data_IF_705669593138
#
_entry.id   IF_705669593138
#
_cell.length_a   1.000
_cell.length_b   1.000
_cell.length_c   1.000
_cell.angle_alpha   90.00
_cell.angle_beta   90.00
_cell.angle_gamma   90.00
#
_symmetry.space_group_name_H-M   'P 1'
#
loop_
_entity.id
_entity.type
_entity.pdbx_description
1 polymer ?
#
# COMPACT_ATOMS: atom_id res chain seq x y z
N UNK A 1 12.11 24.68 -60.10
CA UNK A 1 11.05 24.14 -59.05
C UNK A 1 11.77 22.59 -59.13
N UNK A 2 11.41 22.42 -58.11
CA UNK A 2 11.39 22.40 -56.41
C UNK A 2 12.06 21.68 -55.31
N UNK A 3 12.34 22.44 -54.35
CA UNK A 3 13.31 22.38 -53.54
C UNK A 3 12.62 20.61 -52.81
N UNK A 4 13.84 20.09 -52.00
CA UNK A 4 13.13 19.02 -50.68
C UNK A 4 12.75 20.06 -49.66
N UNK A 5 11.79 19.43 -49.03
CA UNK A 5 11.28 19.64 -47.25
C UNK A 5 12.28 19.04 -46.68
N UNK A 6 12.75 20.10 -45.58
CA UNK A 6 13.38 19.88 -44.22
C UNK A 6 11.89 19.51 -43.38
N UNK A 7 12.47 18.56 -42.11
CA UNK A 7 11.50 18.25 -41.51
C UNK A 7 11.44 17.18 -40.39
N UNK A 8 12.13 16.19 -40.63
CA UNK A 8 12.07 15.14 -39.91
C UNK A 8 12.20 15.50 -37.90
N UNK A 9 10.80 15.65 -37.65
CA UNK A 9 10.49 16.27 -36.17
C UNK A 9 10.44 14.33 -35.80
N UNK A 10 11.58 14.25 -35.02
CA UNK A 10 11.37 13.12 -34.38
C UNK A 10 10.18 13.00 -33.05
N UNK A 11 9.27 11.97 -32.92
CA UNK A 11 7.55 11.76 -32.05
C UNK A 11 8.19 11.50 -31.17
N UNK A 12 10.02 11.14 -30.17
CA UNK A 12 9.46 11.01 -29.14
C UNK A 12 10.13 11.64 -28.04
N UNK A 13 9.87 13.07 -28.31
CA UNK A 13 10.01 14.27 -27.33
C UNK A 13 8.95 14.78 -26.36
N UNK A 14 7.48 14.40 -27.28
CA UNK A 14 6.07 14.46 -26.13
C UNK A 14 5.59 13.21 -24.90
N UNK A 15 6.38 12.18 -25.08
CA UNK A 15 5.61 11.50 -24.27
C UNK A 15 6.46 11.73 -22.53
N UNK A 16 7.16 12.54 -22.38
CA UNK A 16 7.65 12.59 -20.78
C UNK A 16 6.93 13.36 -20.25
N UNK A 17 6.42 13.49 -19.11
CA UNK A 17 5.63 14.54 -18.22
C UNK A 17 7.07 15.31 -17.52
N UNK A 18 7.01 16.73 -17.79
CA UNK A 18 8.06 17.83 -17.39
C UNK A 18 7.32 18.39 -16.35
N UNK A 19 7.66 18.37 -15.39
CA UNK A 19 7.41 19.40 -14.38
C UNK A 19 7.86 21.23 -15.19
N UNK A 20 6.79 22.24 -14.24
CA UNK A 20 7.07 23.75 -15.10
C UNK A 20 8.60 24.15 -14.74
N UNK A 21 8.81 23.43 -13.38
CA UNK A 21 10.30 24.08 -13.54
C UNK A 21 11.30 23.62 -14.21
N UNK A 22 11.65 22.57 -15.00
CA UNK A 22 12.33 22.29 -15.70
C UNK A 22 12.61 23.62 -16.64
N UNK A 23 11.58 24.71 -17.33
CA UNK A 23 11.86 24.85 -18.57
C UNK A 23 12.80 26.80 -18.28
N UNK A 24 12.77 26.25 -16.47
CA UNK A 24 13.46 27.73 -15.63
C UNK A 24 14.82 27.12 -15.57
N UNK A 25 15.77 28.19 -15.71
CA UNK A 25 16.86 28.26 -14.70
C UNK A 25 16.98 29.04 -13.89
N UNK A 26 16.90 28.29 -12.67
CA UNK A 26 17.17 28.89 -11.40
C UNK A 26 18.43 28.76 -10.41
N UNK A 27 18.94 30.24 -10.06
CA UNK A 27 19.91 30.17 -8.63
C UNK A 27 19.77 29.29 -7.61
N UNK A 28 20.38 28.15 -7.57
CA UNK A 28 20.21 26.60 -6.64
C UNK A 28 20.90 27.15 -6.01
N UNK A 29 21.41 27.88 -5.31
CA UNK A 29 22.75 28.32 -4.39
C UNK A 29 22.22 27.86 -3.02
N UNK A 30 22.28 27.37 -2.24
CA UNK A 30 21.91 26.56 -0.65
C UNK A 30 22.21 27.70 0.32
N UNK A 31 22.98 28.75 0.41
CA UNK A 31 23.24 29.87 1.16
C UNK A 31 21.73 30.74 1.14
N UNK A 32 21.75 31.64 2.28
CA UNK A 32 20.73 32.94 1.68
C UNK A 32 21.92 33.64 2.20
N UNK A 33 21.65 34.53 0.96
CA UNK A 33 22.26 35.81 1.39
C UNK A 33 21.78 36.89 2.90
N UNK A 34 23.01 37.76 3.40
CA UNK A 34 22.51 38.61 4.45
C UNK A 34 21.89 39.74 4.02
N UNK A 35 21.38 39.90 2.24
CA UNK A 35 20.82 41.33 2.16
C UNK A 35 19.34 40.13 2.14
N UNK A 36 19.43 39.56 1.40
CA UNK A 36 18.07 38.55 1.13
C UNK A 36 17.48 38.29 2.61
N UNK A 37 17.86 38.19 3.94
CA UNK A 37 17.80 38.28 4.89
C UNK A 37 16.74 39.51 5.36
N UNK A 38 17.63 40.49 5.43
CA UNK A 38 16.95 41.69 5.56
C UNK A 38 16.32 42.01 4.68
N UNK A 39 15.96 41.54 3.65
CA UNK A 39 14.93 42.38 2.50
C UNK A 39 13.48 41.34 2.87
N UNK A 40 13.71 40.16 3.41
CA UNK A 40 12.42 38.96 3.90
C UNK A 40 12.30 39.45 5.42
N UNK A 41 13.38 40.52 6.47
CA UNK A 41 12.71 40.80 7.34
C UNK A 41 12.20 42.34 7.33
N UNK A 42 12.20 43.38 6.22
CA UNK A 42 11.78 44.27 5.75
C UNK A 42 10.23 44.20 5.16
N UNK A 43 10.27 43.64 4.11
CA UNK A 43 9.04 43.16 3.63
C UNK A 43 7.97 42.65 4.79
N UNK A 44 8.51 42.38 6.24
CA UNK A 44 7.26 41.88 7.05
C UNK A 44 6.34 40.84 6.41
N UNK A 45 5.50 40.37 7.37
CA UNK A 45 4.50 39.12 7.10
C UNK A 45 3.28 40.13 6.30
N UNK A 46 3.25 41.15 6.62
CA UNK A 46 2.00 41.86 5.75
C UNK A 46 2.35 41.82 4.04
N UNK A 47 3.79 41.78 3.90
CA UNK A 47 3.94 41.95 2.42
C UNK A 47 4.32 40.39 1.91
N UNK A 48 4.82 39.84 2.63
CA UNK A 48 4.78 38.16 2.31
C UNK A 48 4.28 37.19 1.87
N UNK A 49 2.65 37.27 2.70
CA UNK A 49 1.25 37.18 2.85
C UNK A 49 0.49 37.87 1.68
N UNK A 50 1.06 39.00 0.95
CA UNK A 50 0.20 39.78 -0.21
C UNK A 50 -1.29 40.35 0.51
N UNK A 51 -1.33 40.77 1.47
CA UNK A 51 -2.45 41.29 2.22
C UNK A 51 -3.17 42.21 1.39
N UNK A 52 -4.42 42.94 1.79
CA UNK A 52 -5.00 43.82 1.71
C UNK A 52 -4.45 45.27 1.37
N UNK A 53 -3.32 45.41 2.28
CA UNK A 53 -2.08 46.90 1.35
C UNK A 53 -0.66 46.60 1.46
N UNK A 54 -0.66 45.25 0.64
CA UNK A 54 1.04 45.27 0.60
C UNK A 54 1.26 46.04 -0.49
N UNK A 55 2.37 46.14 -0.35
CA UNK A 55 3.59 47.45 -1.27
C UNK A 55 3.73 46.21 -2.45
N UNK A 56 3.20 46.01 -3.52
CA UNK A 56 4.12 45.23 -4.57
C UNK A 56 5.40 45.77 -5.20
N UNK A 57 5.58 46.80 -5.00
CA UNK A 57 6.69 47.85 -5.70
C UNK A 57 8.00 48.16 -4.16
N UNK A 58 7.61 47.31 -3.14
CA UNK A 58 8.69 47.18 -2.04
C UNK A 58 10.05 46.44 -2.51
N UNK A 59 11.45 47.52 -2.45
CA UNK A 59 12.66 47.34 -3.00
C UNK A 59 12.94 46.24 -2.90
N UNK A 60 12.64 45.25 -0.95
CA UNK A 60 12.71 43.85 -0.99
C UNK A 60 12.40 42.74 -1.62
N UNK A 61 11.17 42.92 -2.36
CA UNK A 61 10.96 41.78 -3.52
C UNK A 61 11.94 41.79 -4.88
N UNK A 62 12.82 42.45 -5.19
CA UNK A 62 13.76 42.32 -6.62
C UNK A 62 14.97 41.69 -5.55
N UNK A 63 15.15 41.84 -4.22
CA UNK A 63 16.50 41.15 -3.35
C UNK A 63 16.35 39.83 -3.59
N UNK A 64 14.89 39.91 -2.98
CA UNK A 64 14.73 38.16 -2.67
C UNK A 64 14.63 37.16 -4.12
N UNK A 65 14.82 38.31 -5.06
CA UNK A 65 13.76 37.34 -6.07
C UNK A 65 14.21 35.97 -7.15
N UNK A 66 15.53 35.98 -6.25
CA UNK A 66 15.67 34.32 -6.96
C UNK A 66 15.23 33.36 -5.69
N UNK A 67 14.99 33.50 -4.76
CA UNK A 67 13.73 33.19 -4.12
C UNK A 67 12.70 33.18 -4.44
N UNK A 68 11.61 33.88 -4.46
CA UNK A 68 10.59 34.56 -5.01
C UNK A 68 10.00 33.51 -6.38
N UNK A 69 11.37 33.55 -7.40
CA UNK A 69 10.77 33.05 -8.72
C UNK A 69 10.42 31.63 -8.58
N UNK A 70 11.31 31.06 -8.07
CA UNK A 70 10.39 28.87 -7.90
C UNK A 70 9.41 28.93 -7.60
N UNK A 71 9.20 29.47 -6.48
CA UNK A 71 7.93 29.25 -5.75
C UNK A 71 7.43 29.49 -6.30
N UNK A 72 7.10 30.95 -6.60
CA UNK A 72 5.56 31.24 -7.76
C UNK A 72 5.51 30.71 -9.43
N UNK A 73 6.87 29.78 -9.36
CA UNK A 73 6.72 29.39 -11.05
C UNK A 73 6.02 27.65 -10.25
N UNK A 74 6.06 27.17 -9.45
CA UNK A 74 5.46 25.88 -8.64
C UNK A 74 4.42 26.40 -8.77
N UNK A 75 3.71 27.73 -7.88
CA UNK A 75 2.17 28.42 -8.14
C UNK A 75 1.75 28.00 -9.05
N UNK A 76 2.20 29.04 -9.95
CA UNK A 76 1.57 29.18 -11.69
C UNK A 76 1.17 27.55 -11.98
N UNK A 77 2.34 26.83 -11.79
CA UNK A 77 2.33 25.03 -12.19
C UNK A 77 0.86 24.20 -12.47
N UNK A 78 0.77 24.53 -10.88
CA UNK A 78 -0.09 23.55 -10.01
C UNK A 78 -1.63 24.46 -10.39
N UNK A 79 -2.55 22.68 -10.86
CA UNK A 79 -3.64 22.71 -11.42
C UNK A 79 -4.67 22.93 -9.84
N UNK A 80 -4.65 24.35 -9.22
CA UNK A 80 -5.90 24.44 -8.74
C UNK A 80 -6.66 25.71 -9.05
N UNK A 81 -7.61 25.51 -9.42
CA UNK A 81 -8.62 26.28 -9.66
C UNK A 81 -8.55 27.84 -8.60
N UNK A 82 -8.60 28.70 -9.72
CA UNK A 82 -8.44 30.17 -8.72
C UNK A 82 -9.40 30.51 -8.07
N UNK A 83 -10.09 30.46 -7.06
CA UNK A 83 -10.72 30.70 -6.08
C UNK A 83 -9.56 31.84 -4.91
N UNK A 84 -10.33 32.83 -4.39
CA UNK A 84 -9.50 34.16 -3.49
C UNK A 84 -9.23 33.72 -2.20
N UNK A 85 -9.65 31.93 -1.84
CA UNK A 85 -9.32 31.34 -0.83
C UNK A 85 -8.18 30.58 -1.22
N UNK A 86 -7.90 30.14 -2.19
CA UNK A 86 -6.95 29.48 -2.63
C UNK A 86 -5.78 30.04 -2.83
N UNK A 87 -5.65 31.51 -4.09
CA UNK A 87 -4.60 32.32 -4.17
C UNK A 87 -3.78 32.66 -2.71
N UNK A 88 -4.51 32.99 -1.94
CA UNK A 88 -4.19 33.20 -0.48
C UNK A 88 -3.57 32.13 0.40
N UNK A 89 -3.85 30.81 -0.16
CA UNK A 89 -3.24 29.58 0.51
C UNK A 89 -2.31 29.53 0.12
N UNK A 90 -1.81 30.13 -1.34
CA UNK A 90 -0.66 29.62 -2.13
C UNK A 90 0.08 30.75 -1.89
N UNK A 91 -0.45 32.14 -1.40
CA UNK A 91 0.95 33.39 -1.10
C UNK A 91 1.26 33.02 0.24
N UNK A 92 0.53 32.54 1.25
CA UNK A 92 0.99 32.25 2.84
C UNK A 92 2.12 31.02 2.46
N UNK A 93 1.80 29.96 1.75
CA UNK A 93 2.67 29.26 1.47
C UNK A 93 4.43 29.61 0.58
N UNK A 94 3.79 30.82 -0.07
CA UNK A 94 5.31 31.50 -0.36
C UNK A 94 5.61 32.14 0.95
N UNK A 95 5.23 32.87 1.54
CA UNK A 95 5.88 33.50 2.76
C UNK A 95 6.09 32.59 3.83
N UNK A 96 5.65 31.10 4.15
CA UNK A 96 6.28 30.28 5.24
C UNK A 96 7.73 29.88 4.90
N UNK A 97 7.92 29.75 3.58
CA UNK A 97 8.93 28.90 2.91
C UNK A 97 10.10 30.01 2.93
N UNK A 98 9.83 31.53 2.55
CA UNK A 98 10.55 32.78 2.59
C UNK A 98 11.30 33.06 4.28
N UNK A 99 9.79 33.26 5.23
CA UNK A 99 10.32 33.07 6.55
C UNK A 99 11.09 31.99 6.61
N UNK A 100 11.24 30.96 6.42
CA UNK A 100 11.71 29.74 7.15
C UNK A 100 13.19 30.09 6.51
N UNK A 101 13.37 29.87 5.13
CA UNK A 101 14.36 30.18 4.45
C UNK A 101 15.73 31.28 5.57
N UNK A 102 14.90 32.47 6.10
CA UNK A 102 15.53 33.61 6.72
C UNK A 102 15.72 32.94 8.02
N UNK A 103 15.04 32.42 8.26
CA UNK A 103 15.40 31.77 9.84
C UNK A 103 16.58 30.36 9.93
N UNK A 104 16.58 29.49 8.52
CA UNK A 104 17.31 28.15 8.84
C UNK A 104 19.04 29.04 8.21
N UNK A 105 18.52 30.03 7.64
CA UNK A 105 19.96 30.64 6.25
C UNK A 105 20.02 29.59 5.09
N UNK A 106 19.18 28.53 5.06
CA UNK A 106 19.23 27.77 4.07
C UNK A 106 17.94 27.99 3.03
N UNK A 107 17.91 27.56 2.07
CA UNK A 107 17.03 27.69 0.68
C UNK A 107 16.57 26.35 0.89
N UNK A 108 15.62 26.49 0.49
CA UNK A 108 14.59 25.21 0.16
C UNK A 108 15.19 24.36 -0.79
N UNK A 109 16.40 24.53 -1.62
CA UNK A 109 16.79 23.84 -2.52
C UNK A 109 18.19 22.89 -1.59
N UNK A 110 18.79 23.52 -0.26
CA UNK A 110 19.24 22.50 0.64
C UNK A 110 18.62 21.36 1.67
N UNK A 111 17.66 21.97 1.86
CA UNK A 111 16.95 21.22 2.62
C UNK A 111 16.58 19.56 2.46
N UNK A 112 16.50 19.20 3.63
CA UNK A 112 17.22 17.82 3.86
C UNK A 112 15.69 17.11 4.08
N UNK A 113 14.82 15.87 3.96
CA UNK A 113 13.88 15.37 3.89
C UNK A 113 13.06 15.43 5.07
N UNK A 114 13.94 15.36 6.66
CA UNK A 114 13.77 15.93 7.99
C UNK A 114 13.40 17.46 8.00
N UNK A 115 14.04 18.25 7.31
CA UNK A 115 13.70 19.84 7.32
C UNK A 115 11.90 19.74 7.00
N UNK A 116 12.36 19.07 5.84
CA UNK A 116 10.47 18.94 4.89
C UNK A 116 9.10 18.68 6.08
N UNK A 117 9.83 17.24 6.69
CA UNK A 117 8.80 16.84 7.68
C UNK A 117 8.62 17.81 8.55
N UNK A 118 9.81 18.36 9.53
CA UNK A 118 9.47 18.89 10.56
C UNK A 118 8.63 19.89 10.12
N UNK A 119 8.86 20.64 8.76
CA UNK A 119 8.03 22.03 8.58
C UNK A 119 6.55 21.43 8.25
N UNK A 120 6.26 20.38 7.19
CA UNK A 120 4.81 20.00 7.03
C UNK A 120 4.51 19.15 8.40
N UNK A 121 4.69 18.41 9.23
CA UNK A 121 4.35 17.92 10.46
C UNK A 121 3.36 16.50 9.75
N UNK A 122 3.58 15.52 10.90
CA UNK A 122 2.91 14.38 10.31
C UNK A 122 1.73 14.34 10.02
N UNK A 123 0.73 15.26 11.03
CA UNK A 123 -0.35 15.67 11.33
C UNK A 123 -0.37 17.29 11.20
N UNK A 124 -2.14 17.69 10.78
CA UNK A 124 -2.51 19.19 11.30
C UNK A 124 -2.00 20.01 12.48
N UNK A 125 -1.73 18.94 13.64
CA UNK A 125 -1.05 19.88 15.14
C UNK A 125 -0.12 19.72 15.48
N UNK A 126 0.91 18.93 14.76
CA UNK A 126 2.38 18.92 14.50
C UNK A 126 2.83 20.39 13.12
N UNK A 127 2.11 20.14 12.28
CA UNK A 127 2.17 21.53 11.32
C UNK A 127 2.10 22.77 12.07
N UNK A 128 0.92 23.01 12.90
CA UNK A 128 0.48 24.22 13.75
C UNK A 128 2.07 24.47 14.63
N UNK A 129 2.27 23.76 15.22
CA UNK A 129 3.60 23.71 16.37
C UNK A 129 4.56 24.23 14.97
N UNK A 130 5.13 23.67 14.29
CA UNK A 130 5.99 23.80 13.53
C UNK A 130 6.04 25.35 12.34
N UNK A 131 5.18 25.30 12.09
CA UNK A 131 4.49 26.84 11.00
C UNK A 131 4.40 27.36 11.84
N UNK A 132 4.50 29.02 11.35
CA UNK A 132 3.93 30.53 11.28
C UNK A 132 2.63 30.31 12.17
N UNK A 133 2.27 30.84 13.62
CA UNK A 133 0.89 30.62 13.94
C UNK A 133 -0.48 31.50 13.17
N UNK A 134 -0.01 32.20 12.21
CA UNK A 134 -0.30 32.48 11.07
C UNK A 134 -0.83 31.63 9.62
N UNK A 135 0.02 30.51 9.43
CA UNK A 135 -0.62 30.05 9.02
C UNK A 135 -2.00 28.76 8.82
N UNK A 136 -2.90 28.65 8.18
CA UNK A 136 -4.09 27.94 8.18
C UNK A 136 -3.60 26.44 7.56
N UNK A 137 -4.83 25.96 7.85
CA UNK A 137 -5.15 24.16 7.37
C UNK A 137 -4.65 24.30 5.88
N UNK A 138 -5.06 24.96 5.18
CA UNK A 138 -5.11 24.74 3.52
C UNK A 138 -3.96 25.57 3.01
N UNK A 139 -2.58 25.79 3.57
CA UNK A 139 -1.34 26.17 3.49
C UNK A 139 -0.49 24.73 3.27
N UNK A 140 -0.64 23.73 4.29
CA UNK A 140 -0.39 22.48 4.07
C UNK A 140 0.22 21.62 2.88
N UNK A 141 -1.32 21.92 2.61
CA UNK A 141 -1.09 21.06 1.21
C UNK A 141 -0.40 21.93 -0.25
N UNK A 142 0.20 22.54 -0.19
CA UNK A 142 0.65 23.83 -1.05
C UNK A 142 2.11 23.88 -0.65
N UNK A 143 2.73 23.41 0.70
CA UNK A 143 3.70 23.67 1.14
C UNK A 143 4.44 21.97 0.57
N UNK A 144 3.33 20.86 0.81
CA UNK A 144 3.73 19.61 0.37
C UNK A 144 4.36 19.69 -1.00
N UNK A 145 3.51 20.32 -2.02
CA UNK A 145 3.61 20.57 -3.50
C UNK A 145 5.11 21.26 -3.76
N UNK A 146 5.45 21.98 -3.25
CA UNK A 146 6.62 22.74 -3.14
C UNK A 146 7.58 22.18 -2.52
N UNK A 147 7.62 21.21 -1.79
CA UNK A 147 8.82 20.14 -0.88
C UNK A 147 8.80 19.28 -2.50
N UNK A 148 7.91 18.94 -2.93
CA UNK A 148 7.81 17.45 -4.07
C UNK A 148 8.67 18.47 -5.50
N UNK A 149 7.81 19.47 -5.64
CA UNK A 149 8.68 20.00 -7.11
C UNK A 149 9.76 20.49 -6.98
N UNK A 150 9.71 21.29 -5.56
CA UNK A 150 11.66 21.65 -5.38
C UNK A 150 12.63 20.75 -4.83
N UNK A 151 11.96 20.32 -3.87
CA UNK A 151 12.82 19.44 -3.15
C UNK A 151 13.09 17.98 -3.90
N UNK A 152 13.92 16.86 -3.03
CA UNK A 152 13.96 15.44 -3.54
C UNK A 152 12.84 14.95 -2.63
N UNK A 153 12.19 15.78 -2.08
CA UNK A 153 11.26 15.03 -1.45
C UNK A 153 10.13 14.35 -1.78
N UNK A 154 10.31 12.73 -1.51
CA UNK A 154 9.27 11.94 -1.94
C UNK A 154 9.02 10.84 -0.76
N UNK A 155 9.53 11.14 0.58
CA UNK A 155 8.69 10.66 2.08
C UNK A 155 7.58 10.90 2.77
N UNK A 156 6.26 11.03 1.71
CA UNK A 156 5.28 11.37 1.59
C UNK A 156 4.85 9.67 3.13
N UNK A 157 4.82 8.79 2.89
CA UNK A 157 4.60 8.12 3.53
C UNK A 157 4.97 8.25 5.37
N UNK A 158 6.19 9.46 5.62
CA UNK A 158 6.31 9.38 7.01
C UNK A 158 5.32 10.80 7.47
N UNK A 159 4.54 11.60 6.09
CA UNK A 159 3.67 12.65 6.41
C UNK A 159 2.25 12.21 7.17
N UNK A 160 2.34 11.18 7.56
CA UNK A 160 1.27 10.02 8.07
C UNK A 160 -0.13 10.21 7.17
N UNK A 161 -1.32 10.58 7.39
CA UNK A 161 -2.23 10.63 6.22
C UNK A 161 -2.52 11.90 5.76
N UNK A 162 -2.07 11.98 4.45
CA UNK A 162 -2.06 13.09 3.30
C UNK A 162 -3.00 12.31 2.30
N UNK A 163 -3.31 13.47 2.23
CA UNK A 163 -4.65 13.52 0.47
C UNK A 163 -3.48 13.47 -0.75
N UNK A 164 -2.98 12.08 -0.91
CA UNK A 164 -2.49 11.80 -2.33
C UNK A 164 -2.89 12.17 -3.35
N UNK A 165 -4.46 12.11 -3.40
CA UNK A 165 -4.69 12.05 -4.84
C UNK A 165 -5.17 13.49 -4.96
N UNK A 166 -5.38 14.74 -4.15
CA UNK A 166 -5.56 16.12 -3.82
C UNK A 166 -3.76 16.57 -4.74
N UNK A 167 -3.17 16.05 -3.89
CA UNK A 167 -1.34 16.33 -4.06
C UNK A 167 -1.24 15.78 -5.83
N UNK A 168 -1.04 14.53 -6.26
CA UNK A 168 -1.55 14.39 -7.42
C UNK A 168 -1.71 15.09 -8.36
N UNK A 169 -2.98 15.25 -8.33
CA UNK A 169 -4.38 16.07 -9.09
C UNK A 169 -3.47 17.33 -9.11
N UNK A 170 -3.33 18.17 -8.33
CA UNK A 170 -2.86 19.56 -7.77
C UNK A 170 -1.23 19.48 -9.12
N UNK A 171 -0.59 18.34 -9.01
CA UNK A 171 0.68 18.32 -9.60
C UNK A 171 0.72 17.88 -10.86
N UNK A 172 -0.19 16.89 -11.78
CA UNK A 172 -0.22 16.08 -12.59
C UNK A 172 -1.04 16.79 -13.69
N UNK A 173 -1.75 17.11 -13.00
CA UNK A 173 -3.35 17.84 -13.17
C UNK A 173 -4.11 16.82 -13.22
N UNK A 174 -5.35 17.12 -12.54
CA UNK A 174 -6.64 16.21 -12.82
C UNK A 174 -7.05 15.31 -13.80
N UNK A 175 -7.47 15.92 -14.86
CA UNK A 175 -7.77 15.05 -16.16
C UNK A 175 -6.85 14.11 -16.42
N UNK A 176 -5.48 14.20 -16.20
CA UNK A 176 -4.59 13.09 -16.19
C UNK A 176 -4.56 12.08 -15.41
N UNK A 177 -4.30 12.04 -14.46
CA UNK A 177 -4.33 11.26 -12.84
C UNK A 177 -5.87 10.36 -13.03
N UNK A 178 -6.94 11.37 -13.55
CA UNK A 178 -8.24 10.88 -13.06
C UNK A 178 -8.34 9.06 -14.60
N UNK A 179 -7.67 9.45 -15.62
CA UNK A 179 -7.38 9.08 -16.61
C UNK A 179 -7.15 7.75 -17.06
N UNK A 180 -5.63 7.78 -16.30
CA UNK A 180 -5.17 6.88 -15.57
C UNK A 180 -5.15 5.83 -14.53
N UNK A 181 -5.95 6.61 -13.64
CA UNK A 181 -6.55 5.60 -12.54
C UNK A 181 -7.77 4.90 -13.07
N UNK A 182 -8.49 5.56 -14.39
CA UNK A 182 -9.88 4.89 -14.88
C UNK A 182 -9.09 3.66 -16.10
N UNK A 183 -8.19 3.75 -15.67
CA UNK A 183 -7.73 2.67 -17.07
C UNK A 183 -6.74 1.95 -16.02
N UNK A 184 -6.41 1.63 -15.02
CA UNK A 184 -5.90 0.52 -14.25
C UNK A 184 -7.29 -0.01 -13.52
N UNK A 185 -8.20 1.35 -13.17
CA UNK A 185 -9.57 0.61 -12.92
C UNK A 185 -10.97 -0.48 -13.85
N UNK A 186 -10.30 0.09 -15.01
CA UNK A 186 -11.01 -0.82 -16.08
C UNK A 186 -10.36 -2.80 -16.10
N UNK A 187 -9.25 -2.18 -16.32
CA UNK A 187 -8.36 -3.79 -16.05
C UNK A 187 -8.71 -4.78 -15.22
N UNK A 188 -9.14 -4.18 -14.31
CA UNK A 188 -9.06 -4.84 -12.65
C UNK A 188 -10.27 -5.12 -12.56
N UNK A 189 -11.30 -4.40 -13.29
CA UNK A 189 -12.57 -4.54 -13.09
C UNK A 189 -13.12 -5.63 -13.73
N UNK A 190 -12.53 -5.79 -14.70
CA UNK A 190 -12.52 -7.05 -16.06
C UNK A 190 -12.16 -7.97 -15.30
N UNK A 191 -10.53 -8.19 -14.62
CA UNK A 191 -11.06 -9.48 -13.93
C UNK A 191 -11.59 -9.71 -12.54
N UNK A 192 -12.55 -8.86 -12.10
CA UNK A 192 -13.12 -9.18 -11.12
C UNK A 192 -12.67 -8.67 -9.93
N UNK A 193 -11.68 -7.90 -9.54
CA UNK A 193 -10.97 -7.12 -8.33
C UNK A 193 -12.12 -6.43 -7.98
N UNK A 194 -12.03 -6.11 -6.86
CA UNK A 194 -12.93 -5.22 -6.08
C UNK A 194 -12.31 -3.92 -5.82
N UNK A 195 -10.96 -3.54 -5.96
CA UNK A 195 -9.83 -2.30 -6.69
C UNK A 195 -11.03 -1.67 -7.98
N UNK A 196 -11.69 -2.53 -8.55
CA UNK A 196 -12.16 -2.35 -10.17
C UNK A 196 -13.42 -1.41 -10.09
N UNK A 197 -13.90 -1.40 -8.55
CA UNK A 197 -15.30 -0.81 -8.03
C UNK A 197 -15.04 0.90 -8.46
N UNK A 198 -15.87 1.70 -8.85
CA UNK A 198 -15.94 3.13 -8.98
C UNK A 198 -15.75 3.34 -7.15
N UNK A 199 -16.58 2.80 -6.23
CA UNK A 199 -16.52 3.43 -5.38
C UNK A 199 -15.05 3.31 -4.48
N UNK A 200 -14.29 2.31 -5.01
CA UNK A 200 -13.07 1.98 -4.07
C UNK A 200 -12.03 3.38 -4.27
N UNK A 201 -11.94 3.75 -2.85
CA UNK A 201 -10.85 4.30 -2.67
C UNK A 201 -9.60 4.35 -2.64
N UNK A 202 -8.99 2.83 -2.03
CA UNK A 202 -7.77 2.32 -1.78
C UNK A 202 -7.15 2.51 -3.30
N UNK A 203 -7.17 1.98 -4.81
CA UNK A 203 -6.95 2.37 -6.00
C UNK A 203 -6.34 3.60 -5.90
N UNK A 204 -6.90 4.71 -5.76
CA UNK A 204 -6.45 6.67 -6.06
C UNK A 204 -5.37 6.61 -5.12
N UNK A 205 -5.54 6.22 -4.09
CA UNK A 205 -4.46 6.22 -3.43
C UNK A 205 -3.00 5.57 -3.59
N UNK A 206 -3.08 4.46 -3.76
CA UNK A 206 -2.02 3.51 -4.42
C UNK A 206 -1.61 4.29 -5.40
N UNK A 207 -2.47 4.58 -6.48
CA UNK A 207 -1.50 4.44 -7.47
C UNK A 207 -1.02 6.24 -7.87
N UNK A 208 -1.58 7.03 -6.82
CA UNK A 208 -2.00 8.45 -6.41
C UNK A 208 -0.04 8.46 -5.89
N UNK A 209 0.38 7.38 -4.63
CA UNK A 209 1.59 7.18 -4.35
C UNK A 209 2.43 6.72 -5.32
N UNK A 210 2.32 5.80 -6.15
CA UNK A 210 2.98 5.63 -7.15
C UNK A 210 3.58 6.69 -8.02
N UNK A 211 2.92 6.85 -8.71
CA UNK A 211 3.03 8.50 -9.49
C UNK A 211 4.05 9.66 -8.91
N UNK A 212 3.26 9.18 -7.47
CA UNK A 212 4.45 10.53 -6.38
C UNK A 212 6.06 9.79 -6.72
N UNK A 213 6.30 8.78 -6.78
CA UNK A 213 7.40 7.86 -6.54
C UNK A 213 8.38 7.81 -8.02
N UNK A 214 7.70 7.52 -8.36
CA UNK A 214 7.73 6.94 -10.38
C UNK A 214 8.27 9.48 -10.58
N UNK A 215 7.77 9.73 -10.40
CA UNK A 215 7.84 11.37 -10.30
C UNK A 215 7.13 11.59 -11.97
N UNK A 216 6.01 11.13 -12.13
CA UNK A 216 5.16 10.83 -13.35
C UNK A 216 4.02 10.34 -12.61
N UNK A 217 2.76 11.06 -13.74
CA UNK A 217 1.41 10.32 -13.81
C UNK A 217 1.51 9.08 -14.75
N UNK A 218 2.27 8.86 -15.45
CA UNK A 218 1.86 7.94 -16.54
C UNK A 218 2.29 6.59 -16.10
N UNK A 219 1.33 5.75 -16.33
CA UNK A 219 1.31 4.01 -16.47
C UNK A 219 2.34 3.67 -16.96
N UNK A 220 3.12 4.06 -18.00
CA UNK A 220 4.23 3.68 -18.45
C UNK A 220 5.38 3.35 -17.50
N UNK A 221 5.94 4.64 -16.92
CA UNK A 221 6.40 5.26 -16.09
C UNK A 221 6.93 4.11 -14.78
N UNK A 222 5.64 3.32 -14.66
CA UNK A 222 5.61 2.49 -13.09
C UNK A 222 6.08 1.12 -13.82
N UNK A 223 7.59 1.36 -13.55
CA UNK A 223 8.79 -0.11 -14.17
C UNK A 223 8.69 -0.53 -12.88
N UNK A 224 8.96 -2.09 -13.28
CA UNK A 224 9.53 -3.12 -12.35
C UNK A 224 10.00 -2.83 -11.24
N UNK A 225 10.92 -2.08 -11.78
CA UNK A 225 12.38 -1.25 -10.45
C UNK A 225 11.12 -0.47 -9.27
N UNK A 226 10.40 0.02 -9.64
CA UNK A 226 9.41 0.80 -8.69
C UNK A 226 9.02 -0.15 -8.19
N UNK A 227 8.01 -0.69 -8.16
CA UNK A 227 7.40 -1.61 -7.57
C UNK A 227 8.85 -2.68 -6.58
N UNK A 228 9.54 -3.39 -6.64
CA UNK A 228 10.43 -3.61 -6.08
C UNK A 228 11.02 -2.55 -4.61
N UNK A 229 11.35 -1.91 -5.02
CA UNK A 229 11.56 -0.44 -4.65
C UNK A 229 10.74 -0.46 -3.76
N UNK A 230 9.22 -0.05 -3.39
CA UNK A 230 8.08 0.42 -2.75
C UNK A 230 7.83 -0.92 -1.74
N UNK A 231 7.86 -2.10 -2.46
CA UNK A 231 8.24 -3.16 -1.01
C UNK A 231 9.14 -3.38 -0.73
N UNK A 232 10.57 -3.40 -0.97
CA UNK A 232 11.83 -3.41 0.21
C UNK A 232 11.75 -2.38 1.15
N UNK A 233 11.52 -1.44 0.27
CA UNK A 233 11.58 -0.14 1.50
C UNK A 233 10.15 0.15 2.15
N UNK A 234 9.27 -0.83 2.67
CA UNK A 234 8.01 -0.59 3.13
C UNK A 234 7.47 0.81 3.18
N UNK A 235 7.57 1.47 1.54
CA UNK A 235 6.66 2.68 1.42
C UNK A 235 5.41 2.73 1.41
N UNK A 236 4.53 1.74 1.59
CA UNK A 236 3.07 1.23 2.03
C UNK A 236 2.91 0.40 2.50
N UNK A 237 2.01 0.05 3.89
CA UNK A 237 1.80 -0.48 4.64
C UNK A 237 0.78 -1.28 4.05
N UNK A 238 0.47 -2.69 4.72
CA UNK A 238 -0.42 -3.52 5.19
C UNK A 238 -1.37 -3.78 3.76
N UNK A 239 -2.46 -3.51 4.00
CA UNK A 239 -3.88 -3.54 2.61
C UNK A 239 -3.06 -3.13 1.51
N UNK A 240 -2.47 -2.11 1.63
CA UNK A 240 -2.07 -1.56 0.41
C UNK A 240 -1.26 -1.96 -0.73
N UNK A 241 -0.30 -2.96 0.47
CA UNK A 241 0.69 -3.71 -0.03
C UNK A 241 0.12 -5.12 -1.34
N UNK A 242 -1.12 -5.40 -1.12
CA UNK A 242 -2.42 -6.25 -1.83
C UNK A 242 -2.82 -5.58 -3.06
N UNK A 243 -2.95 -4.17 -2.53
CA UNK A 243 -3.15 -3.40 -3.92
C UNK A 243 -2.11 -3.01 -5.03
N UNK A 244 -1.30 -2.84 -3.47
CA UNK A 244 0.23 -2.50 -5.27
C UNK A 244 0.65 -3.77 -5.89
N UNK A 245 0.14 -5.08 -5.47
CA UNK A 245 0.71 -6.33 -5.92
C UNK A 245 -0.77 -6.28 -7.02
N UNK A 246 -2.10 -6.18 -7.00
CA UNK A 246 -2.73 -5.77 -8.26
C UNK A 246 -2.78 -4.87 -8.90
N UNK A 247 -2.33 -3.70 -8.90
CA UNK A 247 -1.79 -2.40 -9.75
C UNK A 247 -0.39 -2.93 -10.63
N UNK A 248 0.68 -3.69 -10.39
CA UNK A 248 1.40 -4.23 -10.75
C UNK A 248 1.13 -5.19 -12.03
N UNK A 249 -0.25 -5.65 -11.81
CA UNK A 249 -0.38 -7.18 -12.35
C UNK A 249 -1.19 -6.20 -13.71
N UNK A 250 -2.11 -5.16 -13.65
CA UNK A 250 -2.67 -4.14 -14.04
C UNK A 250 -1.57 -3.81 -15.05
N UNK A 251 -0.66 -3.14 -14.85
CA UNK A 251 0.27 -2.44 -15.40
C UNK A 251 1.08 -3.11 -16.17
N UNK A 252 1.54 -4.66 -15.64
CA UNK A 252 1.80 -5.57 -16.84
C UNK A 252 0.86 -5.61 -17.89
N UNK A 253 -0.32 -6.37 -17.58
CA UNK A 253 -1.02 -6.21 -18.45
C UNK A 253 -1.09 -5.50 -20.00
N UNK A 254 -0.81 -4.18 -19.07
CA UNK A 254 -1.07 -3.01 -20.09
C UNK A 254 0.84 -2.72 -21.28
N UNK A 255 1.50 -4.14 -20.56
CA UNK A 255 3.05 -3.87 -21.08
C UNK A 255 3.77 -3.21 -20.43
N UNK A 256 3.92 -2.41 -19.77
CA UNK A 256 4.42 -1.52 -19.26
C UNK A 256 5.74 -1.89 -18.08
N UNK A 257 5.19 -2.99 -17.25
CA UNK A 257 6.47 -3.34 -16.12
C UNK A 257 6.08 -5.41 -16.50
N UNK A 258 7.47 -5.69 -15.93
CA UNK A 258 7.07 -7.25 -15.43
C UNK A 258 6.29 -7.67 -14.80
N UNK A 259 5.70 -8.71 -14.97
CA UNK A 259 4.87 -9.86 -14.06
C UNK A 259 5.16 -9.67 -12.75
N UNK A 260 4.66 -8.97 -11.53
CA UNK A 260 5.14 -9.14 -10.06
C UNK A 260 5.39 -10.39 -10.12
N UNK A 261 6.91 -10.13 -9.66
CA UNK A 261 7.30 -11.66 -9.42
C UNK A 261 6.47 -12.61 -8.16
N UNK A 262 6.11 -13.62 -8.52
CA UNK A 262 5.50 -14.40 -8.11
C UNK A 262 5.72 -14.38 -6.67
N UNK A 263 5.28 -13.90 -5.56
CA UNK A 263 5.39 -13.26 -3.94
C UNK A 263 5.17 -15.01 -3.72
N UNK A 264 6.46 -15.81 -3.64
CA UNK A 264 6.76 -16.76 -3.76
C UNK A 264 5.53 -17.42 -2.72
N UNK A 265 4.34 -17.75 -3.24
CA UNK A 265 3.40 -18.10 -2.42
C UNK A 265 2.25 -19.19 -3.32
N UNK A 266 3.22 -19.09 -4.31
CA UNK A 266 3.13 -21.04 -5.13
C UNK A 266 4.26 -21.63 -5.18
N UNK A 267 5.38 -21.10 -4.99
CA UNK A 267 6.06 -21.82 -4.25
C UNK A 267 6.39 -22.03 -2.71
N UNK A 268 6.02 -23.32 -1.95
CA UNK A 268 6.27 -23.14 -0.90
C UNK A 268 7.87 -23.34 -0.54
N UNK A 269 8.09 -22.12 0.84
CA UNK A 269 9.60 -22.19 0.78
C UNK A 269 9.93 -24.19 0.68
N UNK A 270 10.66 -24.38 0.08
CA UNK A 270 11.47 -25.75 -0.26
C UNK A 270 11.11 -26.24 0.94
N UNK A 271 10.56 -27.05 1.58
CA UNK A 271 9.94 -27.96 2.46
C UNK A 271 11.41 -29.14 2.23
N UNK A 272 12.67 -28.51 3.09
CA UNK A 272 13.56 -30.01 2.83
C UNK A 272 13.21 -31.35 3.56
N UNK A 273 13.79 -32.53 2.98
CA UNK A 273 13.08 -33.50 3.55
C UNK A 273 11.46 -33.68 3.25
N UNK A 274 11.16 -34.21 4.72
CA UNK A 274 9.95 -35.02 4.98
C UNK A 274 8.92 -34.53 4.14
N UNK A 275 9.08 -32.96 4.69
CA UNK A 275 7.45 -31.94 4.34
C UNK A 275 7.25 -31.90 2.59
N UNK A 276 8.21 -32.39 1.78
CA UNK A 276 7.99 -32.65 0.15
C UNK A 276 7.17 -33.79 0.43
N UNK A 277 7.13 -35.08 0.80
CA UNK A 277 5.95 -36.31 0.33
C UNK A 277 4.76 -35.71 1.04
N UNK A 278 4.72 -34.98 2.45
CA UNK A 278 3.31 -34.46 2.71
C UNK A 278 2.87 -33.83 1.74
N UNK A 279 3.65 -32.53 1.35
CA UNK A 279 3.03 -31.51 0.36
C UNK A 279 2.63 -32.06 -0.75
N UNK A 280 2.98 -33.23 -1.41
CA UNK A 280 2.42 -33.99 -2.74
C UNK A 280 1.31 -34.87 -2.32
N UNK A 281 0.78 -35.39 -1.27
CA UNK A 281 -0.11 -35.52 -0.60
C UNK A 281 -1.00 -34.43 -0.33
N UNK A 282 -0.84 -33.98 -0.04
CA UNK A 282 -2.02 -32.60 0.34
C UNK A 282 -2.12 -31.97 -1.52
N UNK A 283 -1.14 -31.68 -2.54
CA UNK A 283 -1.64 -31.06 -3.43
C UNK A 283 -2.46 -32.35 -4.51
N UNK A 284 -2.20 -33.66 -4.48
CA UNK A 284 -2.72 -34.51 -4.67
C UNK A 284 -4.16 -34.66 -4.39
N UNK A 285 -4.85 -34.64 -3.15
CA UNK A 285 -5.94 -34.44 -2.30
C UNK A 285 -6.66 -33.34 -3.09
N UNK A 286 -6.23 -31.95 -3.04
CA UNK A 286 -6.85 -30.55 -3.22
C UNK A 286 -7.08 -30.62 -4.96
N UNK A 287 -6.39 -31.63 -5.73
CA UNK A 287 -6.60 -31.45 -7.05
C UNK A 287 -7.78 -33.21 -6.85
N UNK A 288 -7.91 -33.60 -6.51
CA UNK A 288 -8.71 -34.97 -6.63
C UNK A 288 -10.00 -34.68 -5.74
N UNK A 289 -10.22 -33.59 -4.71
CA UNK A 289 -11.38 -33.21 -4.37
C UNK A 289 -12.56 -32.66 -4.58
N UNK A 290 -13.37 -33.08 -4.50
CA UNK A 290 -15.13 -32.02 -5.51
C UNK A 290 -15.36 -31.38 -4.73
N UNK A 291 -14.79 -30.91 -3.55
CA UNK A 291 -15.12 -29.63 -3.05
C UNK A 291 -15.16 -28.27 -4.00
N UNK A 292 -15.52 -27.26 -3.07
CA UNK A 292 -16.07 -26.07 -3.76
C UNK A 292 -14.38 -25.32 -3.87
N UNK A 293 -13.97 -24.56 -4.43
CA UNK A 293 -12.27 -23.76 -4.75
C UNK A 293 -12.05 -23.58 -3.15
N UNK A 294 -12.63 -22.81 -2.76
CA UNK A 294 -12.77 -22.09 -1.26
C UNK A 294 -12.45 -23.26 -0.24
N UNK A 295 -13.50 -24.29 0.17
CA UNK A 295 -13.70 -25.28 0.92
C UNK A 295 -12.16 -26.39 0.54
N UNK A 296 -11.57 -26.57 -0.12
CA UNK A 296 -10.26 -27.17 -0.95
C UNK A 296 -9.28 -26.25 -0.29
N UNK A 297 -9.30 -24.87 -0.71
CA UNK A 297 -8.07 -24.30 -0.54
C UNK A 297 -8.55 -23.53 0.78
N UNK A 298 -9.42 -23.89 2.22
CA UNK A 298 -8.82 -23.98 2.91
C UNK A 298 -8.37 -25.17 4.06
N UNK A 299 -8.67 -26.03 3.51
CA UNK A 299 -8.28 -27.59 3.87
C UNK A 299 -6.93 -27.49 3.58
N UNK A 300 -6.21 -27.15 2.73
CA UNK A 300 -5.27 -27.31 1.69
C UNK A 300 -4.23 -26.26 2.70
N UNK A 301 -4.44 -25.37 2.99
CA UNK A 301 -3.86 -24.15 3.59
C UNK A 301 -3.68 -24.65 5.47
N UNK A 302 -4.50 -25.68 5.94
CA UNK A 302 -4.96 -26.25 7.52
C UNK A 302 -3.18 -27.56 6.90
N UNK A 303 -3.48 -28.39 6.23
CA UNK A 303 -2.56 -29.29 6.16
C UNK A 303 -1.47 -28.84 5.57
N UNK A 304 -1.32 -27.91 4.82
CA UNK A 304 -0.06 -27.54 4.85
C UNK A 304 1.28 -26.62 6.30
N UNK A 305 -0.08 -26.11 7.25
CA UNK A 305 0.50 -26.24 8.31
C UNK A 305 0.91 -27.55 9.46
N UNK A 306 0.53 -28.80 9.37
CA UNK A 306 -0.08 -29.49 9.97
C UNK A 306 1.58 -30.35 9.30
N UNK A 307 1.64 -30.19 8.03
CA UNK A 307 2.87 -30.71 7.57
C UNK A 307 4.43 -29.78 7.72
N UNK A 308 4.37 -28.50 8.34
CA UNK A 308 5.27 -27.84 9.03
C UNK A 308 5.72 -28.33 10.17
N UNK A 309 4.62 -28.63 10.94
CA UNK A 309 4.71 -29.50 12.48
C UNK A 309 5.34 -30.76 12.13
N UNK A 310 5.25 -31.54 11.89
CA UNK A 310 6.00 -32.31 10.99
C UNK A 310 7.27 -32.57 10.85
N UNK A 311 7.68 -31.62 9.42
CA UNK A 311 8.77 -31.54 9.46
C UNK A 311 9.66 -31.20 10.56
N UNK A 312 9.47 -30.52 11.50
CA UNK A 312 9.52 -30.20 12.70
C UNK A 312 10.12 -31.36 13.98
N UNK A 313 8.59 -31.83 14.26
CA UNK A 313 8.64 -31.78 15.43
C UNK A 313 8.70 -34.27 15.20
N UNK A 314 8.12 -34.32 13.69
CA UNK A 314 7.94 -35.84 13.52
C UNK A 314 8.30 -36.30 12.65
N UNK A 315 9.46 -35.61 11.72
CA UNK A 315 9.54 -36.19 10.17
C UNK A 315 9.65 -37.65 9.30
N UNK A 316 9.42 -38.63 10.53
CA UNK A 316 9.19 -39.75 9.96
C UNK A 316 7.54 -40.01 9.73
N UNK A 317 6.79 -39.39 10.00
CA UNK A 317 5.36 -38.77 9.54
C UNK A 317 4.99 -38.19 8.88
N UNK A 318 6.08 -37.79 8.00
CA UNK A 318 5.71 -37.22 7.06
C UNK A 318 5.24 -37.62 5.12
N UNK A 319 5.11 -39.19 5.29
CA UNK A 319 4.14 -40.22 4.79
C UNK A 319 3.11 -40.39 5.35
N UNK A 320 1.71 -40.04 5.24
CA UNK A 320 0.49 -40.55 5.66
C UNK A 320 0.19 -41.78 5.85
N UNK A 321 1.32 -42.89 5.37
CA UNK A 321 0.93 -44.45 5.25
C UNK A 321 1.81 -44.33 6.55
N UNK A 322 2.42 -43.99 7.32
CA UNK A 322 3.13 -44.19 8.46
C UNK A 322 2.26 -43.34 9.42
N UNK A 323 1.48 -42.89 9.14
CA UNK A 323 0.31 -42.56 10.61
C UNK A 323 -0.45 -43.42 10.97
N UNK A 324 0.02 -43.31 12.48
CA UNK A 324 -0.97 -44.25 13.27
C UNK A 324 -1.49 -43.30 14.39
N UNK A 325 -2.82 -44.16 15.17
CA UNK A 325 -3.17 -43.76 16.11
C UNK A 325 -2.32 -42.52 17.15
N UNK A 326 -1.52 -43.45 17.40
CA UNK A 326 -0.03 -42.72 18.24
C UNK A 326 0.29 -40.85 17.23
N UNK A 327 0.51 -41.30 16.24
CA UNK A 327 0.64 -39.60 15.79
C UNK A 327 -0.57 -39.05 15.95
N UNK A 328 -1.53 -39.25 15.58
CA UNK A 328 -3.23 -38.78 15.57
C UNK A 328 -3.19 -38.02 16.61
N UNK A 329 -2.84 -38.60 18.48
CA UNK A 329 -2.86 -38.06 19.12
C UNK A 329 -1.61 -37.52 19.37
N UNK A 330 -0.56 -37.45 19.20
CA UNK A 330 0.69 -36.76 19.43
C UNK A 330 0.19 -35.19 18.79
N UNK A 331 -0.43 -35.14 17.36
CA UNK A 331 -0.89 -34.14 16.75
C UNK A 331 -1.59 -32.89 17.27
N UNK A 332 -2.64 -33.97 17.83
CA UNK A 332 -3.90 -33.19 18.62
C UNK A 332 -3.41 -32.47 19.70
N UNK A 333 -2.48 -33.28 21.04
CA UNK A 333 -1.91 -32.54 22.01
C UNK A 333 -0.82 -31.29 21.32
N UNK A 334 -0.15 -31.27 20.46
CA UNK A 334 0.58 -30.22 19.62
C UNK A 334 -0.28 -29.21 19.48
N UNK A 335 -1.52 -29.73 18.50
CA UNK A 335 -2.55 -28.16 18.27
C UNK A 335 -3.12 -27.95 19.58
N UNK A 336 -3.18 -28.54 20.44
CA UNK A 336 -3.88 -27.65 22.16
C UNK A 336 -2.90 -26.77 22.38
N UNK A 337 -2.22 -27.03 22.52
CA UNK A 337 -0.80 -26.16 23.15
C UNK A 337 -0.40 -25.16 22.15
N UNK A 338 -0.76 -24.73 21.09
CA UNK A 338 0.04 -24.42 19.49
C UNK A 338 -0.43 -22.75 20.17
N UNK A 339 0.42 -22.06 19.67
CA UNK A 339 0.12 -20.42 19.86
C UNK A 339 -0.32 -20.24 18.32
N UNK A 340 -0.34 -18.83 18.48
CA UNK A 340 -0.62 -17.70 16.92
C UNK A 340 0.77 -17.67 16.51
N UNK A 341 1.05 -17.86 15.33
CA UNK A 341 2.26 -17.49 14.60
C UNK A 341 3.24 -18.94 14.72
N UNK A 342 2.86 -20.06 15.19
CA UNK A 342 3.57 -21.14 15.26
C UNK A 342 3.24 -21.63 13.82
N UNK A 343 4.26 -22.87 13.10
CA UNK A 343 3.91 -23.13 12.05
C UNK A 343 3.36 -22.31 11.09
N UNK A 344 3.51 -21.31 10.78
CA UNK A 344 2.61 -20.60 9.88
C UNK A 344 3.50 -19.90 8.79
N UNK A 345 3.88 -19.64 7.65
CA UNK A 345 4.62 -18.90 6.51
C UNK A 345 4.86 -17.77 6.46
N UNK A 346 3.42 -16.86 6.99
CA UNK A 346 3.37 -15.37 6.70
C UNK A 346 2.49 -15.15 8.03
N UNK A 347 3.57 -14.06 9.11
CA UNK A 347 2.90 -13.46 10.36
C UNK A 347 2.63 -12.03 9.76
N UNK A 348 2.51 -11.52 8.78
CA UNK A 348 2.13 -10.50 8.44
C UNK A 348 0.62 -10.37 9.02
N UNK A 349 0.28 -9.03 9.55
CA UNK A 349 -1.02 -8.48 10.37
C UNK A 349 -1.36 -9.69 11.13
N UNK A 350 -0.99 -10.80 12.12
CA UNK A 350 -0.90 -11.20 13.12
C UNK A 350 0.12 -10.91 14.44
N UNK A 351 0.61 -9.54 14.12
CA UNK A 351 1.51 -8.84 15.04
C UNK A 351 1.51 -8.53 16.64
N UNK A 352 0.36 -8.29 16.63
CA UNK A 352 -0.36 -8.20 18.04
C UNK A 352 -1.31 -9.08 18.77
N UNK A 353 -1.03 -10.72 17.76
CA UNK A 353 -1.96 -12.09 18.08
C UNK A 353 -0.68 -12.68 18.86
N UNK A 354 0.46 -12.40 17.85
CA UNK A 354 1.76 -13.90 17.87
C UNK A 354 2.14 -14.32 19.43
N UNK A 355 2.26 -15.31 19.79
CA UNK A 355 2.26 -16.15 20.70
C UNK A 355 0.75 -16.26 22.14
N UNK A 356 -0.26 -15.87 21.62
CA UNK A 356 -1.49 -15.88 22.08
C UNK A 356 -1.52 -17.17 21.57
N UNK A 357 -2.30 -18.27 22.76
CA UNK A 357 -3.29 -19.80 22.39
C UNK A 357 -3.95 -19.30 21.21
N UNK A 358 -4.18 -20.59 20.59
CA UNK A 358 -5.09 -20.40 19.40
C UNK A 358 -6.58 -21.15 20.36
N UNK A 359 -7.39 -20.02 19.57
CA UNK A 359 -9.27 -20.14 19.72
C UNK A 359 -9.37 -21.64 19.49
N UNK A 360 -10.26 -22.06 20.34
CA UNK A 360 -11.28 -23.12 20.20
C UNK A 360 -11.66 -23.50 18.51
N UNK A 361 -11.95 -22.28 17.65
CA UNK A 361 -12.57 -22.87 17.01
C UNK A 361 -11.75 -23.13 15.52
N UNK A 362 -10.45 -22.02 16.36
CA UNK A 362 -9.64 -22.74 15.04
C UNK A 362 -8.97 -23.99 14.95
N UNK A 363 -8.68 -24.50 16.27
CA UNK A 363 -8.25 -25.87 16.39
C UNK A 363 -9.20 -26.99 15.99
N UNK A 364 -10.62 -26.71 16.28
CA UNK A 364 -11.66 -27.84 15.41
C UNK A 364 -11.68 -27.48 14.31
N UNK A 365 -11.11 -26.50 13.48
CA UNK A 365 -11.18 -26.06 11.91
C UNK A 365 -9.54 -26.94 11.56
N UNK A 366 -8.55 -27.07 12.37
CA UNK A 366 -7.56 -28.10 11.82
C UNK A 366 -7.94 -29.50 12.17
N UNK A 367 -8.53 -29.77 12.89
CA UNK A 367 -8.73 -31.23 13.63
C UNK A 367 -10.14 -31.96 12.30
N UNK A 368 -10.56 -31.04 11.73
CA UNK A 368 -11.64 -31.32 10.86
C UNK A 368 -11.37 -31.62 9.69
N UNK A 369 -10.15 -30.53 9.20
CA UNK A 369 -9.69 -30.57 8.09
C UNK A 369 -8.63 -31.77 7.99
N UNK A 370 -7.99 -32.23 8.69
CA UNK A 370 -6.96 -33.59 8.81
C UNK A 370 -7.90 -34.70 8.93
N UNK A 371 -8.92 -34.83 9.47
CA UNK A 371 -9.85 -36.09 9.66
C UNK A 371 -10.29 -36.10 8.28
N UNK A 372 -10.64 -35.14 7.43
CA UNK A 372 -11.27 -34.44 6.17
C UNK A 372 -10.56 -35.41 5.31
N UNK A 373 -9.27 -35.05 5.20
CA UNK A 373 -8.07 -35.60 4.21
C UNK A 373 -7.46 -37.42 4.57
N UNK A 374 -7.57 -37.36 6.08
CA UNK A 374 -7.61 -38.77 6.20
C UNK A 374 -8.94 -40.15 5.34
N UNK A 375 -9.76 -39.24 6.05
CA UNK A 375 -11.20 -39.90 5.47
C UNK A 375 -11.35 -40.29 3.80
N UNK A 376 -10.77 -38.88 3.18
CA UNK A 376 -11.13 -38.88 1.54
C UNK A 376 -9.78 -39.96 1.53
N UNK A 377 -8.58 -39.98 1.52
CA UNK A 377 -7.33 -40.67 1.34
C UNK A 377 -7.98 -42.17 1.15
N UNK A 378 -8.66 -42.42 2.72
CA UNK A 378 -9.11 -43.80 3.12
C UNK A 378 -10.17 -44.41 1.99
N UNK A 379 -11.59 -44.05 1.57
CA UNK A 379 -12.30 -43.97 0.89
C UNK A 379 -11.73 -44.10 -0.52
N UNK A 380 -11.20 -43.26 -1.30
CA UNK A 380 -10.34 -43.14 -2.35
C UNK A 380 -9.33 -44.54 -2.46
N UNK A 381 -9.07 -45.05 -1.63
CA UNK A 381 -8.04 -46.22 -1.10
C UNK A 381 -6.09 -46.14 -1.85
N UNK A 382 -6.63 -44.98 -1.28
CA UNK A 382 -4.83 -44.65 -1.47
C UNK A 382 -4.23 -44.74 0.08
N UNK A 383 -5.30 -44.84 1.03
CA UNK A 383 -4.48 -45.27 2.26
C UNK A 383 -5.11 -46.67 2.78
N UNK A 384 -4.03 -47.33 3.36
CA UNK A 384 -4.77 -48.23 4.26
C UNK A 384 -6.01 -47.75 5.41
N UNK A 385 -7.12 -48.44 5.89
CA UNK A 385 -7.65 -48.36 7.15
C UNK A 385 -6.91 -48.77 8.59
N UNK A 386 -5.47 -47.91 8.40
CA UNK A 386 -5.42 -48.64 10.29
C UNK A 386 -5.72 -47.82 10.61
N UNK A 387 -6.51 -47.09 11.00
CA UNK A 387 -7.13 -46.28 12.07
C UNK A 387 -8.39 -45.55 11.48
N UNK A 388 -9.24 -45.50 12.25
CA UNK A 388 -10.87 -44.36 12.11
C UNK A 388 -9.95 -42.97 12.15
N UNK A 389 -10.21 -42.14 11.26
CA UNK A 389 -9.70 -40.79 11.60
C UNK A 389 -10.51 -39.97 12.41
N UNK A 390 -12.33 -40.33 12.12
CA UNK A 390 -13.43 -39.57 12.84
C UNK A 390 -13.12 -39.93 14.80
N UNK A 391 -12.57 -41.37 14.99
CA UNK A 391 -12.48 -41.15 16.34
C UNK A 391 -11.22 -40.81 16.78
N UNK A 392 -9.79 -40.85 15.94
CA UNK A 392 -8.51 -40.50 16.10
C UNK A 392 -7.99 -39.01 16.32
N UNK A 393 -8.95 -38.50 15.47
CA UNK A 393 -8.65 -37.03 15.28
C UNK A 393 -10.16 -35.91 15.58
N UNK A 394 -10.74 -36.76 16.64
CA UNK A 394 -11.66 -35.94 17.36
C UNK A 394 -11.41 -34.82 18.06
N UNK A 395 -12.45 -34.04 18.16
CA UNK A 395 -12.07 -33.04 18.77
C UNK A 395 -12.36 -32.72 20.29
N UNK A 396 -11.06 -32.56 20.93
CA UNK A 396 -11.11 -33.35 22.31
C UNK A 396 -11.94 -32.10 23.07
N UNK A 397 -12.69 -33.28 24.43
CA UNK A 397 -13.72 -32.39 25.16
C UNK A 397 -13.16 -31.07 25.73
N UNK A 398 -12.39 -30.16 26.15
CA UNK A 398 -11.43 -29.21 26.52
C UNK A 398 -11.57 -28.39 25.43
N UNK A 399 -11.75 -28.43 24.24
CA UNK A 399 -11.87 -27.74 23.22
C UNK A 399 -13.40 -27.87 22.96
N UNK A 400 -14.08 -28.84 22.79
CA UNK A 400 -15.38 -28.56 22.59
C UNK A 400 -16.20 -28.31 23.69
N UNK A 401 -15.92 -28.04 25.52
CA UNK A 401 -16.19 -26.97 25.92
C UNK A 401 -15.98 -25.53 25.83
N UNK A 402 -15.46 -25.21 25.02
CA UNK A 402 -14.57 -23.63 24.58
C UNK A 402 -15.35 -22.96 23.58
N UNK A 403 -16.26 -24.19 22.72
CA UNK A 403 -17.14 -23.75 21.58
C UNK A 403 -18.13 -23.32 21.64
N UNK A 404 -18.80 -23.15 22.79
CA UNK A 404 -20.19 -23.31 23.11
C UNK A 404 -21.40 -24.02 22.15
N UNK A 405 -22.63 -24.20 22.55
CA UNK A 405 -23.52 -24.75 21.73
C UNK A 405 -23.75 -23.78 20.12
N UNK A 406 -23.89 -24.88 19.05
CA UNK A 406 -23.79 -23.89 18.16
C UNK A 406 -25.04 -24.01 17.32
N UNK A 407 -26.19 -23.13 17.72
CA UNK A 407 -27.33 -23.78 17.40
C UNK A 407 -27.72 -23.07 16.18
N UNK A 408 -28.12 -23.84 15.00
CA UNK A 408 -28.86 -23.66 14.09
C UNK A 408 -30.07 -23.19 14.00
N UNK A 409 -30.49 -21.71 13.93
CA UNK A 409 -31.64 -21.53 14.27
C UNK A 409 -32.38 -22.04 12.69
N UNK A 410 -33.48 -22.79 12.99
CA UNK A 410 -33.98 -23.02 12.59
C UNK A 410 -35.54 -22.12 12.48
N UNK A 411 -35.08 -21.38 11.22
CA UNK A 411 -36.70 -20.17 10.91
C UNK A 411 -38.06 -20.95 11.53
N UNK A 412 -38.53 -20.50 12.69
CA UNK A 412 -40.20 -21.30 12.45
C UNK A 412 -40.93 -20.63 11.27
N UNK A 413 -41.03 -21.23 10.07
CA UNK A 413 -42.14 -20.81 9.16
C UNK A 413 -43.57 -20.67 9.66
N UNK A 414 -43.84 -19.85 10.71
CA UNK A 414 -44.83 -19.55 10.96
C UNK A 414 -46.31 -19.16 9.61
N UNK A 415 -46.94 -20.79 9.77
CA UNK A 415 -48.22 -20.37 8.77
C UNK A 415 -49.11 -19.86 8.06
N UNK A 416 -49.53 -20.43 7.02
CA UNK A 416 -50.58 -20.01 5.99
C UNK A 416 -51.50 -18.95 6.61
N UNK A 417 -51.39 -17.44 5.38
CA UNK A 417 -53.09 -16.91 5.64
C UNK A 417 -54.07 -17.17 4.85
N UNK A 418 -54.69 -17.66 5.70
CA UNK A 418 -55.98 -17.72 5.36
C UNK A 418 -57.23 -16.44 5.75
N UNK A 419 -57.30 -15.65 5.23
CA UNK A 419 -58.81 -14.88 5.18
C UNK A 419 -59.39 -14.45 4.23
N UNK A 420 -60.21 -14.19 3.71
CA UNK A 420 -61.19 -14.01 2.48
C UNK A 420 -61.11 -12.72 2.05
#
# INVERSE_FOLDING_TARGET
MTAPLSGNVNPDSESRWCSSLVAHHFDTTIEVRDDEVGAIGELGIQNLRRLQYHDPNAPGWRVIGRLLRPLETVNAGLDSPATAHRRRAMADAVAVLLVRCAEVRWTFWGWTAEEWIHLLGRDQAEFHRNAPSWAGDEVRPYLAAHAYLLGSFTEFHRLGSFQRLTLSRRTFGRDRVNGEIAWLRRVLAGWGYRLGRDDDTLLPMVACQLFLLSRSPHLEDLTTDLFDRVRRDGLLGGARLNAVHAVQRAVNALGFCDQPSATTGRGTARAAGGAQIWQRWVERWYATSTLTPRARGNVRSRLLKVGRWIAAEHPGAADPTAWTRQTCATWVAALDRMNVGDYVHRTTGLEKRIGNPLQASTKDGHLSAIRRFFTDCQEWEWLPRRFDPGRALATPRSITALLGPNPRVIADEIEPSWTK
#
